data_IF_431875745673
#
_entry.id   IF_431875745673
#
_cell.length_a   1.000
_cell.length_b   1.000
_cell.length_c   1.000
_cell.angle_alpha   90.00
_cell.angle_beta   90.00
_cell.angle_gamma   90.00
#
_symmetry.space_group_name_H-M   'P 1'
#
loop_
_entity.id
_entity.type
_entity.pdbx_description
1 polymer ?
#
# COMPACT_ATOMS: atom_id res chain seq x y z
N UNK A 1 46.74 21.69 0.65
CA UNK A 1 47.08 21.70 -0.89
C UNK A 1 46.52 22.51 -1.35
N UNK A 2 46.50 23.76 -2.13
CA UNK A 2 47.07 24.74 -2.68
C UNK A 2 46.45 24.51 -4.33
N UNK A 3 45.93 25.37 -4.95
CA UNK A 3 45.49 25.65 -6.26
C UNK A 3 44.35 24.57 -7.00
N UNK A 4 43.58 25.33 -7.85
CA UNK A 4 43.74 26.66 -8.37
C UNK A 4 41.96 26.96 -8.39
N UNK A 5 41.99 28.24 -8.26
CA UNK A 5 41.05 29.34 -8.63
C UNK A 5 41.81 30.19 -10.06
N UNK A 6 40.79 29.96 -10.92
CA UNK A 6 41.53 30.62 -12.05
C UNK A 6 40.01 31.89 -13.01
N UNK A 7 40.37 32.97 -12.23
CA UNK A 7 39.79 33.97 -12.64
C UNK A 7 40.02 35.00 -13.57
N UNK A 8 40.79 34.64 -14.51
CA UNK A 8 40.71 35.46 -15.78
C UNK A 8 40.84 35.07 -16.80
N UNK A 9 39.60 35.85 -17.57
CA UNK A 9 39.48 36.10 -19.08
C UNK A 9 38.60 36.85 -18.97
N UNK A 10 38.35 38.57 -18.69
CA UNK A 10 37.64 39.33 -19.28
C UNK A 10 38.09 39.49 -20.82
N UNK A 11 37.43 38.81 -21.36
CA UNK A 11 37.84 38.65 -22.74
C UNK A 11 36.75 39.85 -23.12
N UNK A 12 36.84 41.10 -23.44
CA UNK A 12 36.82 42.12 -24.13
C UNK A 12 36.92 41.35 -25.82
N UNK A 13 34.96 41.14 -26.09
CA UNK A 13 35.16 41.16 -27.40
C UNK A 13 35.10 42.14 -28.11
N UNK A 14 36.52 42.50 -28.41
CA UNK A 14 36.65 42.77 -29.93
C UNK A 14 35.71 42.56 -30.91
N UNK A 15 34.07 43.96 -30.73
CA UNK A 15 33.42 43.39 -32.18
C UNK A 15 34.72 43.41 -33.53
N UNK A 16 34.88 42.63 -33.79
CA UNK A 16 35.57 42.39 -35.16
C UNK A 16 34.46 43.44 -36.19
N UNK A 17 34.90 44.69 -36.21
CA UNK A 17 34.07 45.79 -37.50
C UNK A 17 33.83 44.39 -38.75
N UNK A 18 32.88 43.58 -39.11
CA UNK A 18 32.45 43.30 -40.02
C UNK A 18 33.10 44.28 -41.34
N UNK A 19 33.18 43.89 -42.42
CA UNK A 19 33.20 44.72 -43.16
C UNK A 19 32.28 45.46 -43.65
N UNK A 20 31.93 46.68 -43.58
CA UNK A 20 30.44 47.27 -43.98
C UNK A 20 30.31 46.93 -45.86
N UNK A 21 29.61 45.73 -46.35
CA UNK A 21 29.29 45.60 -47.28
C UNK A 21 28.30 46.99 -46.97
N UNK A 22 27.58 47.81 -47.24
CA UNK A 22 26.56 48.96 -47.93
C UNK A 22 25.83 47.58 -48.02
N UNK A 23 24.29 47.33 -47.39
CA UNK A 23 23.74 46.19 -48.20
C UNK A 23 22.43 47.13 -48.88
N UNK A 24 22.95 46.35 -50.08
CA UNK A 24 22.11 46.52 -51.09
C UNK A 24 20.54 45.95 -51.23
N UNK A 25 19.66 46.56 -51.75
CA UNK A 25 18.54 46.40 -52.20
C UNK A 25 17.79 45.22 -51.95
N UNK A 26 18.97 44.36 -52.74
CA UNK A 26 18.61 42.89 -53.15
C UNK A 26 19.24 42.07 -51.95
N UNK A 27 20.20 42.34 -51.59
CA UNK A 27 20.71 41.30 -50.04
C UNK A 27 19.20 41.59 -49.30
N UNK A 28 18.71 42.83 -49.14
CA UNK A 28 17.91 42.95 -47.88
C UNK A 28 16.21 42.21 -48.20
N UNK A 29 16.09 42.26 -50.06
CA UNK A 29 14.74 41.56 -50.13
C UNK A 29 15.76 40.21 -50.18
N UNK A 30 16.46 39.29 -50.45
CA UNK A 30 16.68 37.96 -49.67
C UNK A 30 16.63 37.77 -48.39
N UNK A 31 17.03 38.67 -47.59
CA UNK A 31 16.94 39.02 -46.40
C UNK A 31 15.47 38.52 -45.78
N UNK A 32 14.87 39.19 -46.22
CA UNK A 32 13.28 39.47 -45.64
C UNK A 32 12.97 38.32 -46.18
N UNK A 33 12.81 37.72 -47.48
CA UNK A 33 12.61 36.36 -48.11
C UNK A 33 12.70 35.09 -47.38
N UNK A 34 14.19 35.57 -46.29
CA UNK A 34 14.73 34.45 -45.35
C UNK A 34 14.03 34.34 -43.86
N UNK A 35 13.07 35.32 -43.54
CA UNK A 35 12.73 35.89 -42.58
C UNK A 35 11.49 34.53 -42.00
N UNK A 36 10.96 34.13 -41.12
CA UNK A 36 9.84 33.24 -41.04
C UNK A 36 8.66 34.17 -40.37
N UNK A 37 8.19 35.75 -41.34
CA UNK A 37 7.38 36.10 -40.73
C UNK A 37 6.15 35.96 -41.86
N UNK A 38 4.99 36.55 -41.04
CA UNK A 38 3.75 36.15 -42.26
C UNK A 38 4.14 37.08 -43.47
N UNK A 39 3.30 36.47 -45.11
CA UNK A 39 3.09 36.38 -45.83
C UNK A 39 3.00 37.67 -46.36
N UNK A 40 1.92 38.24 -45.73
CA UNK A 40 1.26 39.98 -45.96
C UNK A 40 2.58 41.12 -45.56
N UNK A 41 3.31 40.60 -44.45
CA UNK A 41 4.03 41.27 -44.14
C UNK A 41 5.30 41.32 -44.53
N UNK A 42 5.72 40.27 -45.48
CA UNK A 42 6.97 40.07 -46.36
C UNK A 42 6.31 40.76 -47.36
N UNK A 43 5.15 40.62 -48.36
CA UNK A 43 4.98 41.22 -49.71
C UNK A 43 4.78 42.78 -49.04
N UNK A 44 4.45 43.09 -48.38
CA UNK A 44 4.87 44.42 -47.60
C UNK A 44 5.91 45.28 -47.50
N UNK A 45 6.88 44.71 -47.17
CA UNK A 45 8.20 44.71 -47.11
C UNK A 45 9.05 45.10 -48.69
N UNK A 46 8.52 43.32 -49.31
CA UNK A 46 9.02 43.37 -50.85
C UNK A 46 8.38 44.86 -51.37
N UNK A 47 7.80 44.95 -51.36
CA UNK A 47 6.76 46.03 -51.98
C UNK A 47 7.33 47.15 -52.04
N UNK A 48 7.75 47.87 -50.78
CA UNK A 48 8.15 49.10 -50.63
C UNK A 48 9.58 49.02 -51.27
N UNK A 49 10.38 48.11 -50.80
CA UNK A 49 11.60 47.53 -51.23
C UNK A 49 11.98 47.81 -52.69
N UNK A 50 11.07 47.36 -53.49
CA UNK A 50 10.67 47.28 -54.81
C UNK A 50 10.37 48.86 -55.29
N UNK A 51 9.32 49.07 -54.65
CA UNK A 51 9.41 51.05 -55.19
C UNK A 51 10.22 52.18 -54.46
N UNK A 52 10.87 52.01 -53.64
CA UNK A 52 12.07 52.72 -53.58
C UNK A 52 13.10 52.23 -54.49
N UNK A 53 13.61 51.34 -54.84
CA UNK A 53 13.80 50.72 -55.56
C UNK A 53 13.43 51.74 -57.27
N UNK A 54 12.76 51.99 -57.56
CA UNK A 54 11.80 52.47 -58.85
C UNK A 54 12.62 53.92 -58.29
N UNK A 55 12.30 54.36 -57.42
CA UNK A 55 12.23 55.63 -57.57
C UNK A 55 13.65 56.47 -57.29
N UNK A 56 14.96 55.36 -56.45
CA UNK A 56 16.13 55.68 -56.90
C UNK A 56 16.45 55.69 -58.86
N UNK A 57 15.95 54.71 -59.40
CA UNK A 57 16.11 54.59 -60.98
C UNK A 57 15.86 55.89 -61.64
N UNK A 58 14.77 56.82 -60.99
CA UNK A 58 14.69 57.83 -61.86
C UNK A 58 15.46 58.66 -61.54
N UNK A 59 15.84 58.76 -60.77
CA UNK A 59 16.58 60.27 -60.70
C UNK A 59 18.24 60.72 -61.47
N UNK A 60 18.82 61.53 -60.57
CA UNK A 60 20.48 61.62 -61.52
C UNK A 60 21.08 61.08 -60.76
N UNK A 61 22.60 60.51 -61.42
CA UNK A 61 23.32 59.00 -60.68
C UNK A 61 23.94 59.59 -59.65
N UNK A 62 24.32 60.83 -59.75
CA UNK A 62 25.51 61.21 -58.47
C UNK A 62 24.21 61.58 -57.69
N UNK A 63 23.37 61.65 -57.39
CA UNK A 63 22.12 62.11 -56.04
C UNK A 63 22.04 60.61 -55.48
N UNK A 64 22.08 59.76 -57.02
CA UNK A 64 21.28 58.50 -56.13
C UNK A 64 22.15 57.77 -55.25
N UNK A 65 23.53 57.85 -55.48
CA UNK A 65 24.49 56.15 -54.95
C UNK A 65 24.66 57.16 -52.95
N UNK A 66 24.89 58.16 -52.72
CA UNK A 66 25.43 58.65 -51.51
C UNK A 66 23.79 58.56 -50.62
N UNK A 67 22.66 59.18 -51.44
CA UNK A 67 21.23 59.50 -50.80
C UNK A 67 20.53 57.80 -50.30
N UNK A 68 20.85 57.09 -51.10
CA UNK A 68 20.42 55.49 -51.33
C UNK A 68 21.05 55.09 -50.02
N UNK A 69 22.55 55.15 -49.92
CA UNK A 69 23.12 54.22 -49.35
C UNK A 69 23.30 54.88 -47.95
N UNK A 70 22.53 55.93 -47.39
CA UNK A 70 22.40 56.78 -46.23
C UNK A 70 21.31 56.57 -45.91
N UNK A 71 19.92 56.00 -46.94
CA UNK A 71 18.74 55.87 -46.48
C UNK A 71 18.76 54.43 -46.06
N UNK A 72 19.64 53.36 -46.76
CA UNK A 72 19.49 51.85 -46.80
C UNK A 72 20.07 51.82 -45.31
N UNK A 73 21.57 52.34 -45.49
CA UNK A 73 22.14 51.94 -44.08
C UNK A 73 21.78 52.54 -42.37
N UNK A 74 21.10 53.38 -42.64
CA UNK A 74 20.68 54.39 -41.42
C UNK A 74 18.95 54.36 -41.21
N UNK A 75 18.65 53.75 -42.01
CA UNK A 75 16.95 53.71 -41.68
C UNK A 75 16.27 51.88 -42.01
N UNK A 76 16.72 51.93 -43.13
CA UNK A 76 16.01 50.67 -43.74
C UNK A 76 16.54 48.82 -42.80
N UNK A 77 18.23 48.99 -43.03
CA UNK A 77 18.66 48.22 -42.69
C UNK A 77 18.14 47.78 -41.15
N UNK A 78 18.55 49.18 -40.47
CA UNK A 78 18.40 49.00 -38.77
C UNK A 78 16.49 48.71 -38.68
N UNK A 79 15.84 48.83 -39.38
CA UNK A 79 14.15 48.41 -39.16
C UNK A 79 14.29 47.05 -39.51
N UNK A 80 14.30 46.00 -40.61
CA UNK A 80 14.29 44.78 -40.77
C UNK A 80 14.89 43.98 -40.11
N UNK A 81 16.34 44.57 -39.32
CA UNK A 81 16.99 43.64 -38.38
C UNK A 81 16.12 43.62 -36.75
N UNK A 82 15.24 45.14 -36.43
CA UNK A 82 14.58 45.39 -35.78
C UNK A 82 13.61 44.30 -35.47
N UNK A 83 12.93 44.39 -36.58
CA UNK A 83 11.49 43.05 -37.01
C UNK A 83 12.23 41.82 -37.14
N UNK A 84 13.15 41.43 -37.38
CA UNK A 84 13.78 39.72 -37.84
C UNK A 84 14.09 39.77 -36.40
N UNK A 85 14.81 40.58 -35.25
CA UNK A 85 14.97 40.34 -33.74
C UNK A 85 14.02 40.03 -32.97
N UNK A 86 13.03 40.86 -32.64
CA UNK A 86 11.68 40.79 -32.60
C UNK A 86 10.89 39.50 -32.85
N UNK A 87 10.75 39.01 -33.99
CA UNK A 87 10.04 37.92 -34.86
C UNK A 87 10.88 36.94 -33.96
N UNK A 88 12.03 36.78 -33.82
CA UNK A 88 12.90 35.52 -33.18
C UNK A 88 12.76 35.43 -32.14
N UNK A 89 12.62 36.55 -31.30
CA UNK A 89 12.38 36.61 -29.71
C UNK A 89 10.63 36.31 -29.35
N UNK A 90 10.38 36.14 -29.87
CA UNK A 90 8.92 36.47 -29.73
C UNK A 90 8.80 34.86 -29.94
N UNK A 91 8.96 34.20 -31.03
CA UNK A 91 8.60 32.55 -31.35
C UNK A 91 9.48 31.73 -30.51
N UNK A 92 10.85 32.07 -29.60
CA UNK A 92 11.70 31.57 -29.02
C UNK A 92 10.69 31.71 -27.48
N UNK A 93 10.19 32.66 -26.93
CA UNK A 93 9.03 32.98 -25.72
C UNK A 93 7.70 31.86 -25.78
N UNK A 94 7.58 31.83 -27.19
CA UNK A 94 6.13 30.92 -27.62
C UNK A 94 6.44 29.55 -27.54
N UNK A 95 7.44 29.66 -28.07
CA UNK A 95 8.49 27.68 -27.77
C UNK A 95 8.10 27.58 -25.97
N UNK A 96 9.29 28.58 -25.51
CA UNK A 96 9.13 28.26 -24.42
C UNK A 96 7.70 28.39 -23.28
N UNK A 97 6.87 29.31 -23.68
CA UNK A 97 5.76 28.39 -22.69
C UNK A 97 5.07 27.91 -23.29
N UNK A 98 4.94 27.34 -24.41
CA UNK A 98 4.34 25.71 -25.13
C UNK A 98 5.10 24.80 -24.29
N UNK A 99 6.42 24.67 -24.01
CA UNK A 99 7.09 23.45 -23.42
C UNK A 99 6.30 23.74 -21.47
N UNK A 100 6.54 24.54 -20.96
CA UNK A 100 6.16 24.83 -19.58
C UNK A 100 5.13 24.12 -19.68
N UNK A 101 4.27 24.74 -20.51
CA UNK A 101 2.43 23.95 -20.44
C UNK A 101 2.20 22.74 -20.43
N UNK A 102 3.49 21.71 -21.53
CA UNK A 102 3.23 20.50 -22.13
C UNK A 102 3.99 19.65 -20.72
N UNK A 103 5.38 20.00 -20.33
CA UNK A 103 5.70 19.71 -19.13
C UNK A 103 4.96 19.72 -17.39
N UNK A 104 3.82 21.09 -17.64
CA UNK A 104 2.95 20.88 -16.60
C UNK A 104 1.57 19.76 -16.31
N UNK A 105 1.12 19.29 -17.51
CA UNK A 105 0.55 18.79 -17.74
C UNK A 105 0.72 17.67 -17.39
N UNK A 106 2.29 17.26 -18.33
CA UNK A 106 2.67 15.74 -17.99
C UNK A 106 2.97 15.51 -16.53
N UNK A 107 3.29 16.13 -15.69
CA UNK A 107 3.27 16.17 -14.43
C UNK A 107 2.44 15.76 -13.87
N UNK A 108 0.81 16.48 -13.95
CA UNK A 108 -0.60 16.42 -13.61
C UNK A 108 -0.98 15.10 -13.87
N UNK A 109 -0.42 14.54 -15.13
CA UNK A 109 -1.23 13.61 -15.62
C UNK A 109 -0.56 11.63 -15.26
N UNK A 110 1.01 12.34 -14.90
CA UNK A 110 1.39 11.12 -14.49
C UNK A 110 1.39 11.05 -12.34
N UNK A 111 0.80 12.26 -11.96
CA UNK A 111 0.52 12.12 -10.32
C UNK A 111 -0.98 11.18 -10.62
N UNK A 112 -1.78 11.26 -11.36
CA UNK A 112 -3.46 10.91 -11.55
C UNK A 112 -3.10 9.20 -11.64
N UNK A 113 -2.14 8.87 -12.16
CA UNK A 113 -1.82 7.88 -12.90
C UNK A 113 -1.29 6.90 -11.65
N UNK A 114 -0.02 7.31 -10.93
CA UNK A 114 0.22 6.95 -9.64
C UNK A 114 -0.57 6.75 -8.57
N UNK A 115 -2.08 7.98 -8.83
CA UNK A 115 -3.28 7.57 -7.91
C UNK A 115 -3.82 6.66 -8.05
N UNK A 116 -3.79 6.10 -9.19
CA UNK A 116 -4.81 4.91 -9.88
C UNK A 116 -4.16 3.71 -9.46
N UNK A 117 -2.99 3.73 -9.76
CA UNK A 117 -1.99 2.38 -9.37
C UNK A 117 -2.40 1.90 -8.11
N UNK A 118 -1.85 3.20 -7.11
CA UNK A 118 -1.97 3.06 -5.40
C UNK A 118 -3.91 2.52 -4.94
N UNK A 119 -4.71 2.38 -5.83
CA UNK A 119 -6.09 2.75 -5.68
C UNK A 119 -5.83 1.03 -6.25
N UNK A 120 -5.56 0.61 -7.43
CA UNK A 120 -5.59 -0.63 -7.98
C UNK A 120 -4.83 -1.55 -6.91
N UNK A 121 -3.83 -1.22 -6.21
CA UNK A 121 -2.88 -2.28 -5.69
C UNK A 121 -3.33 -2.22 -4.74
N UNK A 122 -4.54 -1.32 -3.48
CA UNK A 122 -5.04 -1.93 -2.52
C UNK A 122 -6.10 -2.29 -2.23
N UNK A 123 -6.47 -2.25 -3.92
CA UNK A 123 -7.79 -3.16 -3.48
C UNK A 123 -7.32 -4.51 -4.17
N UNK A 124 -6.47 -4.64 -4.67
CA UNK A 124 -6.01 -6.47 -4.83
C UNK A 124 -5.68 -6.87 -3.59
N UNK A 125 -4.99 -5.91 -2.74
CA UNK A 125 -4.57 -6.46 -1.48
C UNK A 125 -6.17 -6.86 -0.53
N UNK A 126 -6.53 -5.92 -0.65
CA UNK A 126 -7.89 -6.04 0.01
C UNK A 126 -8.87 -7.94 -0.73
N UNK A 127 -8.59 -7.69 -1.89
CA UNK A 127 -8.82 -8.86 -2.36
C UNK A 127 -8.64 -9.92 -1.87
N UNK A 128 -7.12 -9.79 -1.68
CA UNK A 128 -6.32 -11.01 -1.18
C UNK A 128 -6.65 -11.48 0.07
N UNK A 129 -6.90 -10.89 0.96
CA UNK A 129 -7.66 -10.71 1.75
C UNK A 129 -9.07 -11.60 2.24
N UNK A 130 -9.71 -10.89 1.79
CA UNK A 130 -11.10 -11.96 1.52
C UNK A 130 -11.23 -13.01 1.00
N UNK A 131 -10.37 -12.98 0.05
CA UNK A 131 -10.12 -14.77 -0.57
C UNK A 131 -9.61 -15.58 0.33
N UNK A 132 -8.47 -14.98 1.06
CA UNK A 132 -8.20 -15.93 2.60
C UNK A 132 -9.30 -16.56 3.08
N UNK A 133 -9.74 -15.60 4.14
CA UNK A 133 -10.89 -15.58 5.05
C UNK A 133 -12.02 -16.35 4.28
N UNK A 134 -12.52 -16.52 3.08
CA UNK A 134 -13.46 -17.32 2.11
C UNK A 134 -12.72 -18.51 2.37
N UNK A 135 -11.51 -18.81 1.90
CA UNK A 135 -10.88 -20.23 1.69
C UNK A 135 -10.68 -21.02 2.81
N UNK A 136 -10.81 -19.92 4.36
CA UNK A 136 -10.70 -20.79 5.82
C UNK A 136 -12.12 -20.98 5.74
N UNK A 137 -13.66 -20.37 5.70
CA UNK A 137 -14.45 -20.18 5.32
C UNK A 137 -14.95 -21.36 5.00
N UNK A 138 -14.75 -21.85 3.97
CA UNK A 138 -15.00 -23.01 3.04
C UNK A 138 -14.71 -24.10 3.69
N UNK A 139 -13.18 -24.49 4.43
CA UNK A 139 -12.88 -25.30 5.03
C UNK A 139 -13.24 -25.43 6.41
N UNK A 140 -13.67 -24.83 6.79
CA UNK A 140 -14.31 -25.14 8.12
C UNK A 140 -15.92 -25.63 8.04
N UNK A 141 -16.66 -25.05 6.84
CA UNK A 141 -17.61 -25.75 6.70
C UNK A 141 -17.65 -27.30 6.08
N UNK A 142 -16.67 -27.43 5.37
CA UNK A 142 -15.96 -28.54 5.02
C UNK A 142 -16.39 -29.84 6.34
N UNK A 143 -15.48 -29.29 7.02
CA UNK A 143 -15.14 -30.18 7.98
C UNK A 143 -16.62 -30.08 8.77
N UNK A 144 -17.03 -29.16 9.41
CA UNK A 144 -18.69 -29.01 9.99
C UNK A 144 -19.39 -29.86 9.73
N UNK A 145 -19.60 -29.78 7.95
CA UNK A 145 -20.56 -31.40 7.76
C UNK A 145 -19.97 -32.30 7.29
N UNK A 146 -18.86 -32.56 7.33
CA UNK A 146 -18.54 -33.70 8.28
C UNK A 146 -18.74 -34.46 8.76
N UNK A 147 -18.35 -33.63 10.35
CA UNK A 147 -18.77 -34.13 11.53
C UNK A 147 -20.49 -34.12 11.80
N UNK A 148 -20.89 -33.55 11.08
CA UNK A 148 -22.55 -33.43 10.94
C UNK A 148 -23.37 -34.82 10.09
N UNK A 149 -22.66 -35.45 9.35
CA UNK A 149 -22.43 -36.67 8.54
C UNK A 149 -22.54 -37.53 9.59
N UNK A 150 -21.29 -37.66 10.51
CA UNK A 150 -20.99 -38.74 10.77
C UNK A 150 -22.04 -38.67 11.92
N UNK A 151 -22.42 -37.77 13.04
CA UNK A 151 -23.14 -37.65 13.83
C UNK A 151 -24.85 -38.23 13.52
N UNK A 152 -25.17 -38.06 12.39
CA UNK A 152 -26.42 -37.97 11.42
C UNK A 152 -25.89 -39.90 11.60
N UNK A 153 -25.20 -40.67 11.11
CA UNK A 153 -24.80 -42.19 11.04
C UNK A 153 -25.02 -42.81 12.17
N UNK A 154 -24.01 -41.96 13.53
CA UNK A 154 -23.88 -42.56 14.84
C UNK A 154 -25.68 -42.42 15.59
N UNK A 155 -26.66 -41.25 15.29
CA UNK A 155 -27.82 -41.22 15.63
C UNK A 155 -28.69 -42.18 14.75
N UNK A 156 -28.43 -42.53 13.42
CA UNK A 156 -29.18 -43.48 12.94
C UNK A 156 -28.90 -44.94 13.19
N UNK A 157 -27.45 -45.39 13.72
CA UNK A 157 -26.84 -46.52 13.93
C UNK A 157 -27.96 -47.10 15.53
N UNK A 158 -28.09 -46.07 16.30
CA UNK A 158 -28.92 -45.74 17.44
C UNK A 158 -30.54 -46.15 17.46
N UNK A 159 -30.92 -45.60 16.79
CA UNK A 159 -32.48 -45.67 16.36
C UNK A 159 -32.82 -46.95 15.55
N UNK A 160 -31.30 -47.34 14.94
CA UNK A 160 -31.75 -49.34 14.06
C UNK A 160 -31.60 -50.32 14.85
N UNK A 161 -30.62 -49.71 16.38
CA UNK A 161 -31.00 -51.37 17.67
C UNK A 161 -32.16 -51.72 18.03
N UNK A 162 -32.44 -52.59 18.02
CA UNK A 162 -33.66 -52.96 18.51
C UNK A 162 -34.29 -52.62 19.44
N UNK A 163 -35.37 -51.72 19.71
CA UNK A 163 -35.97 -51.48 21.16
C UNK A 163 -36.23 -52.88 22.31
N UNK A 164 -35.39 -52.60 23.34
CA UNK A 164 -35.30 -53.64 24.22
C UNK A 164 -36.62 -54.38 24.72
N UNK A 165 -36.52 -55.69 24.39
CA UNK A 165 -38.21 -56.22 24.60
C UNK A 165 -38.10 -56.39 26.25
N UNK A 166 -39.67 -55.60 26.90
CA UNK A 166 -39.73 -55.66 28.11
C UNK A 166 -39.42 -56.67 28.94
N UNK A 167 -39.14 -57.91 28.56
CA UNK A 167 -38.54 -58.95 29.04
C UNK A 167 -37.27 -58.97 29.50
N UNK A 168 -36.56 -58.11 28.62
CA UNK A 168 -35.10 -58.03 28.76
C UNK A 168 -35.01 -57.30 29.37
N UNK A 169 -35.19 -55.77 29.87
CA UNK A 169 -35.56 -54.82 30.67
C UNK A 169 -35.81 -55.63 32.04
N UNK A 170 -36.85 -56.77 32.23
CA UNK A 170 -36.99 -57.43 33.69
C UNK A 170 -35.87 -57.85 34.14
N UNK A 171 -35.27 -58.77 33.00
CA UNK A 171 -34.50 -59.86 33.73
C UNK A 171 -32.76 -58.71 33.70
N UNK A 172 -32.87 -57.49 33.47
CA UNK A 172 -31.51 -56.61 33.90
C UNK A 172 -31.59 -55.82 35.55
N UNK A 173 -32.18 -56.27 35.98
CA UNK A 173 -33.38 -55.79 37.18
C UNK A 173 -31.45 -56.11 38.68
N UNK A 174 -31.23 -55.51 39.18
CA UNK A 174 -30.40 -55.09 40.42
C UNK A 174 -30.72 -56.50 40.97
N UNK A 175 -29.98 -57.93 41.73
CA UNK A 175 -30.51 -58.94 42.42
C UNK A 175 -30.79 -57.98 43.84
N UNK A 176 -31.79 -58.69 44.46
CA UNK A 176 -31.67 -57.72 46.07
C UNK A 176 -30.66 -58.16 46.73
N UNK A 177 -29.87 -56.64 47.03
CA UNK A 177 -28.87 -56.75 47.89
C UNK A 177 -29.39 -57.16 49.25
N UNK A 178 -28.20 -58.79 49.33
CA UNK A 178 -28.56 -59.31 50.76
C UNK A 178 -27.88 -58.26 51.68
N UNK A 179 -29.12 -58.40 52.84
CA UNK A 179 -28.61 -57.44 53.84
C UNK A 179 -27.49 -58.46 54.95
N UNK A 180 -26.17 -58.03 55.21
CA UNK A 180 -25.52 -58.24 55.63
C UNK A 180 -25.10 -57.22 56.42
N UNK A 181 -24.78 -57.20 57.90
CA UNK A 181 -24.88 -55.98 58.70
C UNK A 181 -23.35 -55.66 58.70
N UNK A 182 -23.48 -54.30 58.09
CA UNK A 182 -21.82 -53.85 57.54
C UNK A 182 -21.51 -53.33 58.77
N UNK A 183 -20.60 -53.40 59.29
CA UNK A 183 -19.49 -52.92 60.54
C UNK A 183 -19.38 -51.49 59.98
N UNK A 184 -19.61 -50.47 60.57
CA UNK A 184 -19.11 -49.05 59.47
C UNK A 184 -17.50 -48.68 60.58
N UNK A 185 -16.78 -48.77 59.51
CA UNK A 185 -15.91 -47.69 59.02
C UNK A 185 -15.98 -46.56 58.73
N UNK A 186 -16.16 -45.68 59.52
CA UNK A 186 -16.61 -43.98 59.29
C UNK A 186 -15.34 -43.37 58.38
N UNK A 187 -15.29 -43.94 57.26
CA UNK A 187 -14.35 -42.95 55.83
C UNK A 187 -15.73 -42.30 54.97
N UNK A 188 -16.17 -41.03 54.67
CA UNK A 188 -16.97 -40.13 53.96
C UNK A 188 -17.27 -40.63 53.10
N UNK A 189 -18.04 -41.76 53.66
CA UNK A 189 -19.55 -42.39 52.58
C UNK A 189 -20.40 -40.91 52.86
N UNK A 190 -20.81 -40.33 51.25
CA UNK A 190 -22.19 -40.04 51.22
C UNK A 190 -23.48 -40.26 51.39
N UNK A 191 -23.81 -40.25 53.07
CA UNK A 191 -25.33 -40.10 53.06
C UNK A 191 -25.85 -39.67 52.66
N UNK A 192 -26.70 -40.09 51.33
CA UNK A 192 -27.80 -39.51 50.50
C UNK A 192 -28.91 -39.51 51.78
N UNK A 193 -28.97 -37.92 52.70
CA UNK A 193 -29.81 -38.07 54.00
C UNK A 193 -31.23 -37.71 52.90
N UNK A 194 -32.07 -38.66 53.24
CA UNK A 194 -33.88 -38.86 52.61
C UNK A 194 -34.07 -37.39 53.54
N UNK A 195 -35.29 -36.65 52.87
CA UNK A 195 -35.40 -35.83 53.69
C UNK A 195 -36.57 -35.79 54.47
N UNK A 196 -36.20 -35.27 56.11
CA UNK A 196 -37.45 -35.16 56.95
C UNK A 196 -38.92 -35.33 56.03
N UNK A 197 -39.45 -35.91 56.75
CA UNK A 197 -40.99 -35.12 56.06
C UNK A 197 -41.74 -34.03 56.18
N UNK A 198 -41.18 -33.59 57.38
CA UNK A 198 -41.42 -31.96 57.51
C UNK A 198 -40.79 -31.25 57.39
N UNK A 199 -39.67 -31.31 56.31
CA UNK A 199 -38.95 -29.84 55.90
C UNK A 199 -39.28 -29.24 54.94
N UNK A 200 -39.45 -28.22 54.83
CA UNK A 200 -40.03 -27.25 53.69
C UNK A 200 -38.90 -27.04 52.29
N UNK A 201 -39.16 -26.96 51.31
CA UNK A 201 -38.88 -27.05 49.89
C UNK A 201 -37.36 -26.00 50.22
N UNK A 202 -37.92 -24.78 50.82
CA UNK A 202 -36.65 -23.59 50.62
C UNK A 202 -35.93 -23.93 52.06
N UNK A 203 -35.77 -24.96 53.04
CA UNK A 203 -35.06 -25.24 54.38
C UNK A 203 -34.02 -25.99 53.70
N UNK A 204 -34.59 -27.49 52.42
CA UNK A 204 -33.67 -28.20 51.79
C UNK A 204 -32.93 -27.24 50.59
N UNK A 205 -33.14 -26.19 50.01
CA UNK A 205 -32.96 -25.80 49.05
C UNK A 205 -31.59 -25.01 49.45
N UNK A 206 -31.94 -24.10 51.07
CA UNK A 206 -30.76 -23.09 51.63
C UNK A 206 -29.60 -24.56 52.19
N UNK A 207 -30.33 -25.70 52.66
CA UNK A 207 -29.24 -26.91 53.12
C UNK A 207 -28.20 -27.27 52.21
N UNK A 208 -28.78 -27.18 51.05
CA UNK A 208 -27.82 -28.09 50.05
C UNK A 208 -27.28 -26.57 48.83
N UNK A 209 -27.32 -25.41 49.22
CA UNK A 209 -26.71 -24.17 48.43
C UNK A 209 -25.79 -23.90 49.45
N UNK A 210 -25.82 -23.82 50.98
CA UNK A 210 -24.60 -23.57 52.36
C UNK A 210 -23.92 -25.10 51.55
N UNK A 211 -24.25 -26.20 51.67
CA UNK A 211 -23.36 -27.37 51.36
C UNK A 211 -22.55 -27.40 50.23
N UNK A 212 -22.66 -26.85 48.96
CA UNK A 212 -22.16 -26.09 47.96
C UNK A 212 -21.22 -25.02 48.31
N UNK A 213 -21.83 -23.75 49.23
CA UNK A 213 -20.98 -22.93 49.33
C UNK A 213 -19.40 -23.12 50.08
N UNK A 214 -19.45 -24.38 51.06
CA UNK A 214 -19.05 -24.59 51.75
C UNK A 214 -17.95 -25.77 50.82
N UNK A 215 -18.25 -26.53 50.15
CA UNK A 215 -17.58 -27.61 49.56
C UNK A 215 -16.54 -26.53 48.13
N UNK A 216 -17.33 -25.41 47.82
CA UNK A 216 -16.68 -24.59 46.83
C UNK A 216 -16.13 -23.65 47.68
N UNK A 217 -15.44 -23.00 48.60
CA UNK A 217 -15.17 -21.85 49.80
C UNK A 217 -13.80 -21.89 49.18
N UNK A 218 -13.29 -21.08 49.02
CA UNK A 218 -12.15 -20.47 48.53
C UNK A 218 -10.56 -21.25 49.56
N UNK A 219 -11.23 -21.52 50.75
CA UNK A 219 -10.46 -22.34 51.26
C UNK A 219 -9.93 -23.31 51.52
N UNK A 220 -10.92 -24.04 51.17
CA UNK A 220 -11.06 -25.97 50.43
C UNK A 220 -10.51 -25.68 49.27
N UNK A 221 -10.92 -25.18 48.23
CA UNK A 221 -9.57 -24.92 46.64
C UNK A 221 -8.29 -24.73 46.70
N UNK A 222 -7.81 -23.50 47.58
CA UNK A 222 -6.87 -23.02 48.40
C UNK A 222 -6.09 -24.68 48.54
N UNK A 223 -6.53 -24.94 49.73
CA UNK A 223 -5.33 -26.28 50.32
C UNK A 223 -5.55 -27.35 49.10
N UNK A 224 -6.71 -27.88 48.78
CA UNK A 224 -6.33 -29.15 46.87
C UNK A 224 -5.89 -28.55 46.20
N UNK A 225 -5.49 -26.98 45.58
CA UNK A 225 -4.41 -26.52 44.97
C UNK A 225 -3.15 -26.99 45.54
N UNK A 226 -3.03 -26.42 46.64
CA UNK A 226 -1.81 -26.60 47.45
C UNK A 226 -1.25 -28.40 47.62
N UNK A 227 -2.16 -29.13 48.38
CA UNK A 227 -1.79 -30.24 47.84
C UNK A 227 -1.45 -31.33 46.44
N UNK A 228 -2.50 -30.73 45.45
CA UNK A 228 -1.93 -30.85 44.06
C UNK A 228 -0.54 -30.55 43.97
N UNK A 229 -0.10 -29.08 43.87
CA UNK A 229 1.16 -28.65 43.70
C UNK A 229 2.23 -29.47 44.20
N UNK A 230 1.96 -30.19 45.41
CA UNK A 230 2.80 -31.04 46.36
C UNK A 230 3.06 -32.15 45.61
N UNK A 231 1.65 -33.01 45.10
CA UNK A 231 1.38 -34.03 44.59
C UNK A 231 2.94 -34.17 42.84
N UNK A 232 2.65 -32.89 42.28
CA UNK A 232 3.00 -32.63 40.82
C UNK A 232 4.89 -32.63 41.40
N UNK A 233 5.28 -32.52 42.29
CA UNK A 233 6.29 -32.43 42.91
C UNK A 233 7.31 -33.55 43.31
N UNK A 234 6.26 -34.45 43.92
CA UNK A 234 7.27 -35.49 44.18
C UNK A 234 7.08 -36.52 42.84
N UNK A 235 6.49 -36.11 41.61
CA UNK A 235 6.36 -36.73 40.07
C UNK A 235 7.85 -36.58 39.41
N UNK A 236 8.64 -35.42 39.72
CA UNK A 236 9.90 -35.06 39.44
C UNK A 236 10.97 -34.97 40.03
N UNK A 237 11.11 -35.76 40.74
CA UNK A 237 12.48 -36.22 41.36
C UNK A 237 13.56 -36.84 40.74
N UNK A 238 13.96 -36.54 39.74
CA UNK A 238 15.54 -37.82 38.94
C UNK A 238 16.06 -38.48 39.90
N UNK A 239 16.15 -40.02 39.32
CA UNK A 239 17.06 -40.64 40.65
C UNK A 239 18.67 -40.86 40.24
N UNK A 240 18.98 -39.71 40.95
CA UNK A 240 20.83 -40.02 40.69
C UNK A 240 21.21 -41.26 41.10
N UNK A 241 21.70 -42.28 40.30
CA UNK A 241 22.54 -43.24 40.16
C UNK A 241 24.16 -42.65 40.42
N UNK A 242 25.49 -43.18 41.09
CA UNK A 242 26.22 -42.67 40.74
C UNK A 242 27.30 -43.79 40.09
N UNK A 243 28.17 -43.31 39.05
CA UNK A 243 29.25 -44.49 38.16
C UNK A 243 29.27 -44.16 36.88
N UNK A 244 31.14 -43.72 36.66
CA UNK A 244 31.74 -44.40 35.57
C UNK A 244 32.15 -43.59 34.36
N UNK A 245 33.54 -42.97 34.23
CA UNK A 245 34.66 -42.86 33.39
C UNK A 245 34.23 -43.74 32.06
N UNK A 246 34.84 -42.46 30.87
CA UNK A 246 35.81 -42.61 29.87
C UNK A 246 35.67 -41.64 28.97
N UNK A 247 36.30 -41.03 29.07
CA UNK A 247 37.56 -41.18 27.11
C UNK A 247 36.95 -41.05 26.20
N UNK A 248 37.39 -40.40 25.30
CA UNK A 248 38.44 -39.59 25.18
C UNK A 248 37.75 -38.54 23.51
N UNK A 249 38.56 -37.45 23.59
CA UNK A 249 38.99 -36.69 22.23
C UNK A 249 38.91 -35.41 21.58
N UNK A 250 40.42 -35.12 21.78
CA UNK A 250 40.79 -33.74 20.77
C UNK A 250 40.72 -33.80 19.33
N UNK A 251 40.42 -32.66 19.08
CA UNK A 251 40.41 -32.10 17.90
C UNK A 251 39.84 -30.65 17.61
#
# INVERSE_FOLDING_TARGET
MKSDLNPNHSRIRKYATQPKSNPNIDDLLKKINSLNLDQDLIDFLVGNLQDLSKLFASKSRDIKAAVRDGIIENFVFPIINKIAERETSLMAMIYDLKSKHIDADLVIYQAKVRECENIVEGLKAKLQIVNTDLTEAKNDLKETSSALVETAKEVRSILDKPKPSYTEVLQSRPAPIAVTPMVSKRDAHVVLLRPKKTSTSEENRKIIENALIFRNSSARISNLLKSARAASLLRLRPTLTPGFRGRDKFG
#
